data_IF_872656749002
#
_entry.id   IF_872656749002
#
_cell.length_a   1.000
_cell.length_b   1.000
_cell.length_c   1.000
_cell.angle_alpha   90.00
_cell.angle_beta   90.00
_cell.angle_gamma   90.00
#
_symmetry.space_group_name_H-M   'P 1'
#
loop_
_entity.id
_entity.type
_entity.pdbx_description
1 polymer ?
#
# COMPACT_ATOMS: atom_id res chain seq x y z
N UNK A 1 4.16 13.41 17.27
CA UNK A 1 5.50 12.90 16.84
C UNK A 1 4.90 11.90 15.94
N UNK A 2 5.42 12.40 14.44
CA UNK A 2 5.09 11.76 13.57
C UNK A 2 6.04 11.16 12.67
N UNK A 3 6.21 9.80 12.89
CA UNK A 3 7.00 9.46 11.92
C UNK A 3 7.40 9.29 10.98
N UNK A 4 8.44 9.47 9.89
CA UNK A 4 8.28 9.03 7.89
C UNK A 4 8.88 8.15 7.77
N UNK A 5 8.58 6.96 7.17
CA UNK A 5 9.52 6.10 6.80
C UNK A 5 9.59 6.11 5.06
N UNK A 6 10.87 7.25 4.82
CA UNK A 6 11.16 7.01 3.56
C UNK A 6 11.17 5.65 3.04
N UNK A 7 11.19 4.11 3.19
CA UNK A 7 11.30 2.94 2.72
C UNK A 7 10.20 1.55 3.56
N UNK A 8 9.08 2.04 3.22
CA UNK A 8 7.84 1.48 3.06
C UNK A 8 8.56 0.31 1.94
N UNK A 9 8.67 -0.42 2.17
CA UNK A 9 8.67 -1.50 1.16
C UNK A 9 9.03 -3.21 1.29
N UNK A 10 8.34 -4.40 0.98
CA UNK A 10 8.82 -5.64 2.05
C UNK A 10 9.53 -5.81 2.59
N UNK A 11 10.46 -5.42 2.12
CA UNK A 11 11.77 -6.15 2.26
C UNK A 11 11.94 -5.09 3.94
N UNK A 12 11.27 -3.96 4.83
CA UNK A 12 11.45 -3.14 5.86
C UNK A 12 10.00 -4.05 6.98
N UNK A 13 9.06 -4.71 6.16
CA UNK A 13 8.30 -5.60 6.61
C UNK A 13 8.76 -7.33 7.23
N UNK A 14 8.85 -7.14 8.47
CA UNK A 14 9.67 -8.70 9.29
C UNK A 14 8.29 -8.97 9.72
N UNK A 15 8.20 -10.49 9.60
CA UNK A 15 6.91 -11.18 10.26
C UNK A 15 7.51 -12.34 10.99
N UNK A 16 7.49 -12.70 12.04
CA UNK A 16 8.12 -13.66 13.02
C UNK A 16 7.61 -14.94 12.66
N UNK A 17 7.59 -15.70 13.76
CA UNK A 17 7.12 -17.41 13.44
C UNK A 17 5.76 -16.77 14.24
N UNK A 18 5.03 -16.43 14.78
CA UNK A 18 4.03 -16.03 15.59
C UNK A 18 2.92 -15.52 14.26
N UNK A 19 4.01 -14.63 13.08
CA UNK A 19 3.11 -14.15 12.23
C UNK A 19 2.79 -12.48 12.86
N UNK A 20 3.81 -12.45 13.60
CA UNK A 20 3.16 -10.62 14.08
C UNK A 20 4.34 -10.00 12.94
N UNK A 21 3.60 -9.16 11.97
CA UNK A 21 4.40 -8.09 11.09
C UNK A 21 4.69 -6.81 12.19
N UNK A 22 6.15 -6.50 11.99
CA UNK A 22 6.73 -5.65 12.57
C UNK A 22 7.60 -4.90 11.35
N UNK A 23 7.09 -3.22 11.41
CA UNK A 23 7.84 -2.53 10.87
C UNK A 23 9.68 -2.33 10.78
N UNK A 24 10.08 -2.64 10.34
CA UNK A 24 11.95 -3.14 10.55
C UNK A 24 12.58 -1.82 9.73
N UNK A 25 12.58 -0.66 9.94
CA UNK A 25 13.59 0.93 9.45
C UNK A 25 13.15 1.68 10.23
N UNK A 26 13.67 2.16 11.37
CA UNK A 26 13.50 3.58 12.03
C UNK A 26 14.96 4.31 11.15
N UNK A 27 15.61 3.38 11.28
CA UNK A 27 17.15 4.23 10.83
C UNK A 27 17.39 5.56 9.29
N UNK A 28 16.59 5.17 9.19
CA UNK A 28 16.47 6.33 7.87
C UNK A 28 15.31 7.21 8.63
N UNK A 29 14.90 7.62 9.24
CA UNK A 29 13.74 8.44 9.32
C UNK A 29 14.25 9.63 9.85
N UNK A 30 15.25 10.00 8.51
CA UNK A 30 16.20 11.08 8.53
C UNK A 30 15.32 12.59 8.50
N UNK A 31 15.18 13.53 8.75
CA UNK A 31 15.74 15.09 8.78
C UNK A 31 16.78 14.93 7.78
N UNK A 32 16.25 16.16 6.93
CA UNK A 32 17.19 16.10 5.24
C UNK A 32 18.78 15.92 5.64
N UNK A 33 19.30 15.93 4.37
CA UNK A 33 20.31 16.05 4.07
C UNK A 33 21.49 14.64 3.80
N UNK A 34 22.11 14.62 2.21
CA UNK A 34 22.97 13.69 2.00
C UNK A 34 22.52 12.58 1.20
N UNK A 35 22.73 12.46 0.01
CA UNK A 35 22.41 11.55 -1.25
C UNK A 35 23.68 10.28 -1.41
N UNK A 36 23.62 9.24 -0.75
CA UNK A 36 24.29 8.27 -1.00
C UNK A 36 23.93 7.19 -2.15
N UNK A 37 25.07 7.06 -3.28
CA UNK A 37 24.51 6.50 -4.39
C UNK A 37 24.64 4.90 -4.19
N UNK A 38 23.77 3.79 -3.64
CA UNK A 38 23.36 2.23 -3.94
C UNK A 38 22.83 2.22 -4.91
N UNK A 39 23.13 1.44 -5.89
CA UNK A 39 22.10 1.20 -7.11
C UNK A 39 21.31 0.40 -7.16
N UNK A 40 21.19 -0.50 -5.94
CA UNK A 40 20.20 -1.53 -5.72
C UNK A 40 18.87 -0.51 -4.58
N UNK A 41 19.11 -0.39 -4.01
CA UNK A 41 18.28 0.59 -2.94
C UNK A 41 17.42 1.47 -3.94
N UNK A 42 18.14 2.42 -4.78
CA UNK A 42 16.81 3.54 -5.18
C UNK A 42 16.49 2.91 -6.17
N UNK A 43 16.25 1.89 -7.04
CA UNK A 43 15.91 0.75 -8.02
C UNK A 43 14.12 0.63 -7.10
N UNK A 44 14.48 -0.29 -6.08
CA UNK A 44 13.57 -0.87 -5.09
C UNK A 44 12.86 0.42 -3.95
N UNK A 45 13.98 1.84 -3.83
CA UNK A 45 13.06 2.69 -3.75
C UNK A 45 11.87 3.36 -4.19
N UNK A 46 12.40 2.99 -5.64
CA UNK A 46 10.98 3.86 -6.86
C UNK A 46 9.92 3.30 -6.97
N UNK A 47 9.50 1.44 -6.98
CA UNK A 47 8.20 1.50 -6.58
C UNK A 47 7.13 1.31 -5.84
N UNK A 48 7.45 2.16 -5.07
CA UNK A 48 6.60 2.71 -3.79
C UNK A 48 6.67 4.02 -4.18
N UNK A 49 6.92 5.08 -4.67
CA UNK A 49 7.38 6.07 -4.78
C UNK A 49 5.73 6.74 -5.44
N UNK A 50 4.93 7.71 -4.98
CA UNK A 50 3.80 8.03 -5.34
C UNK A 50 4.30 9.24 -6.34
N UNK A 51 3.21 9.44 -7.73
CA UNK A 51 3.46 9.90 -8.96
C UNK A 51 3.51 11.76 -8.57
N UNK A 52 2.84 11.94 -7.46
CA UNK A 52 3.28 13.81 -7.56
C UNK A 52 4.74 13.93 -6.70
N UNK A 53 5.55 12.76 -5.60
CA UNK A 53 6.87 12.92 -5.66
C UNK A 53 7.76 12.70 -6.73
N UNK A 54 6.92 11.88 -7.59
CA UNK A 54 8.13 11.89 -8.90
C UNK A 54 8.27 12.66 -9.96
N UNK A 55 6.86 13.46 -9.40
CA UNK A 55 6.77 15.01 -10.87
C UNK A 55 7.44 16.14 -9.74
N UNK A 56 8.36 16.01 -8.82
CA UNK A 56 9.10 17.08 -8.10
C UNK A 56 8.40 17.37 -7.10
N UNK A 57 7.13 17.22 -6.53
CA UNK A 57 6.47 17.68 -5.20
C UNK A 57 7.49 17.64 -4.18
N UNK A 58 7.60 18.59 -3.35
CA UNK A 58 8.56 19.03 -2.13
C UNK A 58 7.91 19.01 -1.08
N UNK A 59 6.37 18.75 -1.45
CA UNK A 59 5.53 18.58 0.21
C UNK A 59 5.77 17.24 0.56
N UNK A 60 7.00 16.97 1.54
CA UNK A 60 6.67 15.46 2.58
C UNK A 60 5.98 15.94 3.27
N UNK A 61 4.97 14.55 3.43
CA UNK A 61 3.46 14.60 3.95
C UNK A 61 3.26 12.79 4.25
N UNK A 62 2.73 12.73 5.33
CA UNK A 62 1.99 11.20 5.70
C UNK A 62 1.06 10.47 4.80
N UNK A 63 0.26 11.48 3.70
CA UNK A 63 0.25 10.65 2.68
C UNK A 63 1.32 9.77 1.38
N UNK A 64 2.33 10.06 1.26
CA UNK A 64 3.16 9.29 1.12
C UNK A 64 3.41 8.27 0.95
N UNK A 65 3.39 7.47 2.24
CA UNK A 65 3.40 6.00 3.17
C UNK A 65 2.42 5.42 2.43
N UNK A 66 1.44 6.00 2.55
CA UNK A 66 -0.44 5.69 2.23
C UNK A 66 -0.15 5.14 0.74
N UNK A 67 0.04 5.70 -0.27
CA UNK A 67 0.73 5.45 -1.81
C UNK A 67 1.57 3.72 -1.59
N UNK A 68 3.01 4.00 -0.65
CA UNK A 68 3.57 2.76 -0.64
C UNK A 68 2.91 1.32 -0.01
N UNK A 69 1.86 1.47 0.92
CA UNK A 69 1.21 0.59 1.29
C UNK A 69 0.25 0.44 0.65
N UNK A 70 -0.56 1.17 -0.32
CA UNK A 70 -1.15 0.75 -1.78
C UNK A 70 -0.29 -0.09 -2.35
N UNK A 71 0.95 0.02 -2.73
CA UNK A 71 1.42 -1.00 -3.23
C UNK A 71 2.11 -1.98 -2.93
N UNK A 72 2.37 -2.13 -1.69
CA UNK A 72 2.69 -3.49 -0.99
C UNK A 72 1.46 -4.18 -0.72
N UNK A 73 0.01 -3.47 -0.31
CA UNK A 73 -1.09 -4.33 -0.48
C UNK A 73 -1.44 -5.28 -1.90
N UNK A 74 -1.30 -4.11 -3.07
CA UNK A 74 -1.15 -5.26 -4.10
C UNK A 74 0.04 -6.55 -4.37
N UNK A 75 1.10 -6.18 -4.34
CA UNK A 75 2.05 -7.30 -4.13
C UNK A 75 1.85 -7.99 -2.97
N UNK A 76 1.73 -8.03 -2.24
CA UNK A 76 0.78 -9.12 -0.97
C UNK A 76 -0.18 -10.03 -1.84
N UNK A 77 -1.02 -9.21 -1.85
CA UNK A 77 -2.21 -9.97 -3.01
C UNK A 77 -1.85 -10.25 -4.05
N UNK A 78 -1.18 -10.01 -4.86
CA UNK A 78 -0.62 -10.69 -6.08
C UNK A 78 0.91 -11.60 -6.50
N UNK A 79 1.62 -11.22 -5.69
CA UNK A 79 2.84 -11.97 -5.29
C UNK A 79 3.74 -11.08 -6.12
N UNK A 80 3.66 -9.75 -6.99
CA UNK A 80 4.35 -8.88 -7.73
C UNK A 80 4.03 -7.88 -7.79
N UNK A 81 5.22 -7.07 -7.92
CA UNK A 81 5.40 -5.41 -7.66
C UNK A 81 4.05 -4.57 -8.77
N UNK A 82 3.43 -3.68 -7.97
CA UNK A 82 2.63 -3.09 -8.99
C UNK A 82 2.76 -2.43 -10.31
N UNK A 83 4.01 -1.63 -9.45
CA UNK A 83 4.98 -0.55 -10.25
C UNK A 83 6.17 -1.04 -10.44
N UNK A 84 6.89 -1.18 -11.34
CA UNK A 84 8.41 -2.14 -11.20
C UNK A 84 9.25 -1.17 -12.48
N UNK A 85 9.00 -0.08 -12.30
CA UNK A 85 9.87 1.03 -13.19
C UNK A 85 11.15 0.80 -12.88
N UNK A 86 11.80 0.92 -13.90
CA UNK A 86 14.33 0.76 -13.43
C UNK A 86 14.22 2.80 -13.44
N UNK A 87 13.30 3.59 -14.12
CA UNK A 87 13.90 4.79 -14.25
C UNK A 87 12.20 5.63 -13.59
N UNK A 88 12.36 6.69 -13.08
CA UNK A 88 11.23 8.05 -13.15
C UNK A 88 10.45 8.25 -14.31
N UNK A 89 10.74 8.02 -15.17
CA UNK A 89 9.79 8.39 -16.44
C UNK A 89 9.29 6.98 -16.75
N UNK A 90 9.69 5.49 -16.44
CA UNK A 90 9.30 4.32 -16.77
C UNK A 90 8.05 4.45 -15.59
N UNK A 91 8.59 4.55 -14.49
CA UNK A 91 7.68 4.28 -12.96
C UNK A 91 6.55 5.42 -13.55
N UNK A 92 6.33 6.19 -13.90
CA UNK A 92 5.45 7.02 -13.89
C UNK A 92 4.39 6.81 -15.08
N UNK A 93 5.45 6.27 -16.41
CA UNK A 93 4.79 5.33 -17.45
C UNK A 93 4.02 4.56 -16.94
N UNK A 94 4.30 3.80 -16.09
CA UNK A 94 3.67 2.42 -15.71
C UNK A 94 2.55 2.61 -15.02
N UNK A 95 2.68 3.76 -14.39
CA UNK A 95 1.41 4.67 -13.00
C UNK A 95 0.15 4.99 -13.82
N UNK A 96 0.80 5.57 -15.22
CA UNK A 96 -0.37 6.18 -15.74
C UNK A 96 -0.86 5.32 -16.64
N UNK A 97 -0.56 4.09 -17.39
CA UNK A 97 -0.86 3.62 -17.93
C UNK A 97 -1.99 2.00 -17.31
N UNK A 98 -1.45 2.40 -16.20
CA UNK A 98 -2.68 1.30 -14.81
C UNK A 98 -3.89 2.33 -14.43
N UNK A 99 -3.13 3.27 -14.29
CA UNK A 99 -4.26 4.16 -13.45
C UNK A 99 -4.78 5.03 -14.18
N UNK A 100 -4.23 5.59 -15.46
CA UNK A 100 -4.64 6.65 -16.30
C UNK A 100 -3.73 7.46 -16.50
N UNK A 101 -3.81 8.52 -17.11
CA UNK A 101 -2.93 9.78 -17.36
C UNK A 101 -3.79 10.93 -16.38
N UNK A 102 -2.76 11.76 -15.27
CA UNK A 102 -3.41 12.24 -14.66
C UNK A 102 -4.12 13.31 -15.46
N UNK A 103 -5.32 14.42 -15.09
CA UNK A 103 -5.82 15.36 -15.36
C UNK A 103 -6.28 16.36 -14.04
N UNK A 104 -6.55 17.49 -14.39
CA UNK A 104 -6.71 18.96 -13.35
C UNK A 104 -7.29 18.55 -12.48
N UNK A 105 -8.67 17.38 -12.80
CA UNK A 105 -9.51 16.46 -11.44
C UNK A 105 -8.76 16.08 -10.50
N UNK A 106 -8.43 14.66 -11.27
CA UNK A 106 -7.57 13.61 -10.44
C UNK A 106 -5.86 14.47 -9.86
N UNK A 107 -5.36 15.23 -10.13
CA UNK A 107 -4.21 15.76 -9.53
C UNK A 107 -3.95 17.49 -10.20
N UNK A 108 -4.47 18.46 -9.45
CA UNK A 108 -4.42 19.87 -9.74
C UNK A 108 -2.82 20.49 -9.85
N UNK A 109 -3.13 21.18 -11.01
CA UNK A 109 -1.52 22.05 -11.14
C UNK A 109 -0.69 20.85 -12.27
N UNK A 110 -1.43 20.00 -12.53
CA UNK A 110 -0.14 18.45 -13.43
C UNK A 110 -0.11 19.24 -14.62
N UNK A 111 -0.99 19.71 -15.25
CA UNK A 111 -1.23 19.93 -16.98
C UNK A 111 0.29 20.90 -16.63
N UNK A 112 0.31 22.07 -15.74
CA UNK A 112 1.38 23.19 -15.68
C UNK A 112 2.65 22.60 -15.12
N UNK A 113 2.55 21.44 -14.77
CA UNK A 113 3.92 21.08 -14.38
C UNK A 113 5.15 20.62 -15.76
N UNK A 114 6.47 20.95 -15.71
CA UNK A 114 7.38 21.01 -16.77
C UNK A 114 7.84 19.79 -16.83
N UNK A 115 8.17 18.95 -15.41
CA UNK A 115 8.38 17.29 -15.47
C UNK A 115 7.22 16.58 -16.37
N UNK A 116 6.12 16.57 -15.94
CA UNK A 116 5.15 15.86 -16.66
C UNK A 116 5.17 16.39 -17.74
N UNK A 117 5.32 17.68 -18.56
CA UNK A 117 5.31 17.75 -20.16
C UNK A 117 6.12 17.02 -20.44
N UNK A 118 7.29 17.14 -19.51
CA UNK A 118 9.26 16.91 -20.44
C UNK A 118 8.37 15.18 -20.44
N UNK A 119 8.22 14.43 -20.39
CA UNK A 119 7.29 13.04 -20.36
C UNK A 119 7.08 12.52 -21.46
N UNK A 120 6.26 13.68 -22.30
CA UNK A 120 5.70 13.24 -23.86
C UNK A 120 4.88 12.13 -24.25
N UNK A 121 4.49 11.39 -22.49
CA UNK A 121 3.90 10.33 -22.84
C UNK A 121 2.41 10.32 -23.75
N UNK A 122 1.83 9.39 -24.04
CA UNK A 122 0.63 8.82 -25.03
C UNK A 122 -0.71 9.32 -23.51
N UNK A 123 -1.77 9.85 -23.76
CA UNK A 123 -2.65 9.60 -23.15
C UNK A 123 -3.32 8.56 -22.67
N UNK A 124 -3.56 8.22 -21.24
CA UNK A 124 -4.00 6.68 -21.01
C UNK A 124 -5.22 6.73 -20.27
N UNK A 125 -6.14 6.06 -20.72
CA UNK A 125 -7.59 5.89 -19.66
C UNK A 125 -7.64 5.09 -18.74
N UNK A 126 -6.24 4.44 -18.19
CA UNK A 126 -6.44 3.45 -17.34
C UNK A 126 -6.78 2.28 -17.26
N UNK A 127 -6.89 1.27 -16.75
CA UNK A 127 -7.35 0.13 -16.40
C UNK A 127 -8.33 -0.19 -15.28
N UNK A 128 -9.20 -1.12 -15.45
CA UNK A 128 -9.90 -1.12 -14.19
C UNK A 128 -8.96 -2.03 -13.05
N UNK A 129 -8.77 -1.77 -11.95
CA UNK A 129 -7.65 -2.01 -10.59
C UNK A 129 -7.93 -3.53 -10.82
N UNK A 130 -9.55 -3.84 -10.62
CA UNK A 130 -10.05 -5.43 -10.76
C UNK A 130 -9.19 -6.35 -11.60
N UNK A 131 -9.09 -5.77 -12.65
CA UNK A 131 -8.33 -6.06 -13.73
C UNK A 131 -6.70 -6.82 -13.37
N UNK A 132 -6.02 -5.78 -12.97
CA UNK A 132 -5.02 -6.08 -12.46
C UNK A 132 -4.18 -6.52 -10.81
N UNK A 133 -5.41 -6.48 -10.33
CA UNK A 133 -5.64 -7.31 -8.89
C UNK A 133 -6.73 -8.32 -9.13
N UNK A 134 -6.38 -9.34 -9.76
CA UNK A 134 -7.32 -10.50 -9.62
C UNK A 134 -7.74 -11.33 -8.67
N UNK A 135 -6.50 -11.27 -7.48
CA UNK A 135 -6.47 -11.80 -6.59
C UNK A 135 -7.52 -10.95 -5.21
N UNK A 136 -7.90 -9.73 -5.39
CA UNK A 136 -8.83 -9.26 -4.42
C UNK A 136 -10.07 -9.14 -5.06
N UNK A 137 -10.88 -9.47 -3.69
CA UNK A 137 -12.67 -8.95 -4.23
C UNK A 137 -12.36 -7.44 -4.06
N UNK A 138 -14.14 -7.23 -4.11
CA UNK A 138 -14.71 -5.79 -4.17
C UNK A 138 -14.02 -5.02 -3.36
N UNK A 139 -14.45 -5.43 -2.34
CA UNK A 139 -13.85 -5.16 -0.80
C UNK A 139 -12.26 -4.15 -1.09
N UNK A 140 -11.52 -5.22 -1.17
CA UNK A 140 -10.07 -5.03 -1.10
C UNK A 140 -9.57 -4.24 -2.55
N UNK A 141 -10.34 -4.36 -3.73
CA UNK A 141 -10.14 -3.50 -5.04
C UNK A 141 -10.46 -1.41 -4.33
N UNK A 142 -11.59 -1.66 -3.54
CA UNK A 142 -12.05 -0.12 -3.27
C UNK A 142 -11.10 0.37 -2.14
N UNK A 143 -10.65 -0.65 -1.19
CA UNK A 143 -9.35 0.15 0.01
C UNK A 143 -8.04 0.50 -1.28
N UNK A 144 -7.83 -0.57 -2.01
CA UNK A 144 -6.59 -0.24 -2.64
C UNK A 144 -6.90 0.80 -3.47
N UNK A 145 -8.08 1.26 -4.18
CA UNK A 145 -8.14 2.47 -4.90
C UNK A 145 -8.28 3.78 -3.69
N UNK A 146 -8.34 3.80 -2.33
CA UNK A 146 -8.14 4.69 -1.65
C UNK A 146 -7.03 5.35 -1.01
N UNK A 147 -5.59 4.32 -1.53
CA UNK A 147 -4.72 4.35 -1.23
C UNK A 147 -3.79 4.34 -2.68
N UNK A 148 -4.56 4.44 -3.70
CA UNK A 148 -3.90 5.02 -5.02
C UNK A 148 -4.29 6.03 -5.70
N UNK A 149 -4.89 6.73 -4.87
CA UNK A 149 -5.00 8.67 -5.19
C UNK A 149 -3.78 9.44 -5.71
N UNK A 150 -3.98 9.92 -7.40
CA UNK A 150 -3.36 10.86 -7.33
C UNK A 150 -3.03 12.30 -6.31
N UNK A 151 -4.00 12.85 -6.18
CA UNK A 151 -4.14 13.59 -5.31
C UNK A 151 -3.74 13.45 -3.59
N UNK A 152 -2.65 13.71 -2.82
CA UNK A 152 -2.01 12.92 -1.59
C UNK A 152 -3.44 13.38 -0.70
N UNK A 153 -3.87 14.71 -0.98
CA UNK A 153 -4.87 14.90 0.03
C UNK A 153 -6.06 14.03 -0.42
N UNK A 154 -6.18 13.50 -0.93
CA UNK A 154 -7.27 12.44 -1.42
C UNK A 154 -7.21 11.10 -0.82
N UNK A 155 -5.77 10.64 -0.49
CA UNK A 155 -5.58 9.65 -0.22
C UNK A 155 -6.42 8.93 1.42
N UNK A 156 -6.40 7.78 1.85
CA UNK A 156 -6.87 7.52 3.24
C UNK A 156 -6.15 7.34 4.19
N UNK A 157 -6.44 8.13 4.96
CA UNK A 157 -5.75 7.92 6.08
C UNK A 157 -5.50 6.53 6.42
N UNK A 158 -3.93 6.76 7.62
CA UNK A 158 -4.01 4.85 7.96
C UNK A 158 -5.11 4.37 9.03
N UNK A 159 -5.64 5.82 9.80
CA UNK A 159 -6.54 5.60 10.74
C UNK A 159 -7.79 4.96 10.10
N UNK A 160 -8.58 6.05 9.13
CA UNK A 160 -9.39 5.23 7.99
C UNK A 160 -9.09 4.15 7.74
N UNK A 161 -8.08 3.48 7.24
CA UNK A 161 -7.77 2.37 6.73
C UNK A 161 -7.99 1.41 7.23
N UNK A 162 -7.71 1.53 8.57
CA UNK A 162 -7.63 0.19 9.77
C UNK A 162 -9.34 0.37 9.80
N UNK A 163 -10.70 1.13 9.83
CA UNK A 163 -12.02 1.31 9.69
C UNK A 163 -12.40 0.73 8.93
N UNK A 164 -11.72 0.65 7.19
CA UNK A 164 -12.36 0.09 6.27
C UNK A 164 -13.50 -1.07 6.21
N UNK A 165 -14.31 -1.43 5.35
CA UNK A 165 -14.78 -2.78 5.66
C UNK A 165 -14.36 -3.79 5.39
N UNK A 166 -12.79 -4.11 4.58
CA UNK A 166 -12.28 -5.37 4.51
C UNK A 166 -11.97 -5.78 5.91
N UNK A 167 -11.80 -4.83 6.22
CA UNK A 167 -11.51 -5.28 8.26
C UNK A 167 -12.59 -5.91 8.73
N UNK A 168 -13.35 -5.12 9.13
CA UNK A 168 -15.23 -5.66 9.52
C UNK A 168 -15.34 -6.86 10.30
N UNK A 169 -14.29 -7.67 9.50
CA UNK A 169 -14.77 -9.28 10.50
C UNK A 169 -13.78 -9.50 11.16
N UNK A 170 -12.69 -8.55 11.53
CA UNK A 170 -11.86 -8.43 13.05
C UNK A 170 -12.70 -8.21 14.13
N UNK A 171 -12.40 -9.03 15.46
CA UNK A 171 -13.36 -8.20 16.67
C UNK A 171 -13.32 -6.73 16.91
N UNK A 172 -13.81 -6.18 17.15
CA UNK A 172 -13.93 -4.69 17.72
C UNK A 172 -12.56 -4.08 18.75
N UNK A 173 -12.67 -4.98 19.40
CA UNK A 173 -11.32 -4.97 20.16
C UNK A 173 -10.29 -4.76 19.66
N UNK A 174 -9.78 -4.87 18.45
CA UNK A 174 -8.35 -5.09 17.88
C UNK A 174 -8.35 -3.39 17.51
N UNK A 175 -9.49 -2.52 17.73
CA UNK A 175 -9.54 -0.50 17.59
C UNK A 175 -9.04 -0.42 18.74
N UNK A 176 -9.31 -0.78 19.83
CA UNK A 176 -8.68 -0.64 21.48
C UNK A 176 -7.41 -1.61 22.26
N UNK A 177 -6.58 -1.66 21.52
CA UNK A 177 -5.69 -3.13 21.95
C UNK A 177 -4.72 -1.62 22.49
N UNK A 178 -3.95 -2.07 23.44
CA UNK A 178 -3.09 -1.36 23.89
C UNK A 178 -1.84 -1.41 22.70
N UNK A 179 -1.48 -0.18 21.77
CA UNK A 179 -0.31 -0.05 20.81
C UNK A 179 1.26 -1.49 21.33
N UNK A 180 1.68 -2.01 22.86
CA UNK A 180 2.47 -2.56 22.80
C UNK A 180 2.41 -4.17 22.72
N UNK A 181 0.51 -4.42 22.68
CA UNK A 181 -0.05 -5.85 22.56
C UNK A 181 -0.16 -5.74 21.51
N UNK A 182 -0.02 -7.38 20.70
CA UNK A 182 0.04 -8.39 19.73
C UNK A 182 -1.34 -8.16 19.30
N UNK A 183 -2.20 -8.04 18.16
CA UNK A 183 -3.65 -8.47 17.81
C UNK A 183 -3.65 -10.63 18.02
N UNK A 184 -2.50 -10.75 17.81
CA UNK A 184 -2.67 -12.05 18.36
C UNK A 184 -2.87 -12.87 19.20
N UNK A 185 -2.85 -11.72 20.25
CA UNK A 185 -3.28 -12.32 21.64
C UNK A 185 -4.67 -12.12 21.93
N UNK A 186 -5.38 -11.52 20.83
CA UNK A 186 -6.60 -11.43 20.68
C UNK A 186 -7.85 -12.59 20.32
N UNK A 187 -8.73 -13.13 20.76
CA UNK A 187 -9.24 -14.28 20.65
C UNK A 187 -9.83 -14.21 19.25
N UNK A 188 -10.00 -15.22 18.59
CA UNK A 188 -10.63 -15.46 17.26
C UNK A 188 -9.53 -14.49 16.26
N UNK A 189 -8.09 -14.01 16.20
CA UNK A 189 -6.94 -13.71 15.36
C UNK A 189 -6.10 -14.78 15.53
N UNK A 190 -6.16 -15.79 14.26
CA UNK A 190 -5.54 -16.91 13.90
C UNK A 190 -4.62 -16.29 12.97
N UNK A 191 -3.55 -17.04 12.96
CA UNK A 191 -2.72 -16.87 11.20
C UNK A 191 -3.00 -18.42 10.51
N UNK A 192 -3.57 -18.18 9.79
CA UNK A 192 -3.88 -19.63 8.40
C UNK A 192 -3.02 -19.92 8.14
N UNK A 193 -2.67 -21.05 7.97
CA UNK A 193 -1.33 -21.59 7.04
C UNK A 193 -2.01 -21.46 5.54
N UNK A 194 -0.81 -21.59 4.75
CA UNK A 194 -1.12 -20.88 3.17
C UNK A 194 -1.59 -21.92 2.57
N UNK A 195 -2.26 -22.38 2.23
CA UNK A 195 -2.79 -23.15 1.56
C UNK A 195 -2.86 -23.21 -0.33
N UNK A 196 -2.28 -22.20 -0.46
CA UNK A 196 -2.24 -22.06 -2.02
C UNK A 196 -2.94 -21.34 -2.44
N UNK A 197 -4.20 -20.97 -1.72
CA UNK A 197 -5.48 -20.60 -2.60
C UNK A 197 -5.72 -19.51 -3.86
N UNK A 198 -5.63 -19.80 -4.68
CA UNK A 198 -5.77 -19.03 -5.77
C UNK A 198 -6.20 -17.34 -5.75
N UNK A 199 -7.54 -17.26 -4.20
CA UNK A 199 -7.68 -15.72 -4.27
C UNK A 199 -8.03 -15.65 -2.68
N UNK A 200 -7.66 -14.10 -2.09
CA UNK A 200 -7.57 -13.71 -1.23
C UNK A 200 -8.71 -13.07 -0.68
N UNK A 201 -10.03 -13.58 -0.86
CA UNK A 201 -11.06 -13.40 -0.29
C UNK A 201 -11.27 -12.85 0.96
N UNK A 202 -12.24 -11.27 1.80
CA UNK A 202 -12.86 -11.36 2.21
C UNK A 202 -13.47 -12.50 3.63
N UNK A 203 -14.22 -13.31 2.36
CA UNK A 203 -14.32 -14.72 2.89
C UNK A 203 -13.55 -15.90 3.12
N UNK A 204 -12.24 -15.67 2.77
CA UNK A 204 -11.02 -16.05 3.55
C UNK A 204 -10.40 -15.74 5.37
N UNK A 205 -10.61 -14.59 4.78
CA UNK A 205 -10.93 -13.85 6.77
C UNK A 205 -11.93 -13.87 7.24
N UNK A 206 -13.25 -14.25 6.75
CA UNK A 206 -14.33 -14.63 7.30
C UNK A 206 -13.70 -16.20 8.17
N UNK A 207 -13.64 -17.06 7.46
CA UNK A 207 -13.22 -18.31 7.45
C UNK A 207 -12.24 -18.56 8.90
N UNK A 208 -11.30 -17.74 9.19
CA UNK A 208 -10.33 -17.55 10.20
C UNK A 208 -11.27 -17.73 11.84
N UNK A 209 -12.31 -17.19 11.93
CA UNK A 209 -13.21 -16.40 13.22
C UNK A 209 -14.07 -17.46 13.54
N UNK A 210 -14.05 -19.02 12.51
CA UNK A 210 -15.70 -19.70 13.12
C UNK A 210 -14.93 -21.49 13.60
N UNK A 211 -13.70 -21.67 14.04
CA UNK A 211 -13.89 -23.04 14.93
C UNK A 211 -13.89 -23.10 16.30
N UNK A 212 -14.19 -22.76 16.60
CA UNK A 212 -14.18 -23.28 18.65
C UNK A 212 -15.61 -23.18 18.95
N UNK A 213 -17.03 -23.50 18.10
CA UNK A 213 -17.92 -23.79 18.87
C UNK A 213 -18.62 -24.81 18.76
N UNK A 214 -17.92 -25.86 18.54
CA UNK A 214 -19.02 -27.43 18.62
C UNK A 214 -17.82 -28.42 19.00
N UNK A 215 -17.22 -28.62 20.30
CA UNK A 215 -17.04 -29.65 20.97
C UNK A 215 -17.09 -29.49 22.40
N UNK A 216 -18.09 -29.64 22.46
CA UNK A 216 -18.71 -29.64 24.55
C UNK A 216 -20.25 -29.90 24.76
N UNK A 217 -20.77 -31.29 23.93
CA UNK A 217 -21.70 -31.94 24.65
C UNK A 217 -21.83 -32.97 24.26
#
# INVERSE_FOLDING_TARGET
YTFMNYLFRPQNLLINERGELKLADFGLARIKSFPTKTYSHEVVTLWYRPPDVLLGSTEYSTPIDIWAVGCIFYEMACGRPLFAGTKVDEELNLIFKYLGTPTEQTLPGVTSNPDFQALRLPFYHGEPLKRLATRLDQTGINLLDKFLRYNPNCRISARDAMMDELFSTYPPEIHTLDPIRSILDLNGIVLMKDHGSKFISSSLMKTAISKRSSVHL
#
